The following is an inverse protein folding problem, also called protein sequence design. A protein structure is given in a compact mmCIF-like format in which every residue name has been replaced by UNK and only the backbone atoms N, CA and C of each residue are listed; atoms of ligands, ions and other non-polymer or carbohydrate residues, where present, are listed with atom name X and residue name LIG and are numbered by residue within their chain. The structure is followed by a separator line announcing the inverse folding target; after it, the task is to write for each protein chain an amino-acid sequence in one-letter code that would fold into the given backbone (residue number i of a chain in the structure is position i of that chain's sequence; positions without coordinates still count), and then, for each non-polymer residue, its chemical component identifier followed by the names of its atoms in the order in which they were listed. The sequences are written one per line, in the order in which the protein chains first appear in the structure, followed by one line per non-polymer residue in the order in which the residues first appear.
data_IF_738337327218
#
_entry.id   IF_738337327218
#
_cell.length_a   1.000
_cell.length_b   1.000
_cell.length_c   1.000
_cell.angle_alpha   90.00
_cell.angle_beta   90.00
_cell.angle_gamma   90.00
#
_symmetry.space_group_name_H-M   'P 1'
#
loop_
_entity.id
_entity.type
_entity.pdbx_description
1 polymer ?
#
# COMPACT_ATOMS: atom_id res chain seq x y z
N UNK A 1 8.08 -33.50 -28.79
CA UNK A 1 7.86 -32.07 -29.20
C UNK A 1 6.39 -31.90 -27.83
N UNK A 2 6.77 -30.58 -27.13
CA UNK A 2 6.08 -30.18 -25.81
C UNK A 2 4.67 -29.92 -26.37
N UNK A 3 3.60 -30.20 -25.72
CA UNK A 3 2.45 -29.37 -25.21
C UNK A 3 1.63 -28.89 -24.31
N UNK A 4 1.05 -28.33 -24.82
CA UNK A 4 0.53 -27.21 -23.86
C UNK A 4 -0.87 -27.26 -23.75
N UNK A 5 -1.83 -27.15 -22.52
CA UNK A 5 -3.31 -27.56 -22.39
C UNK A 5 -3.69 -26.07 -22.53
N UNK A 6 -4.38 -25.02 -23.25
CA UNK A 6 -3.92 -23.88 -23.77
C UNK A 6 -5.95 -23.05 -23.48
N UNK A 7 -5.99 -22.16 -22.46
CA UNK A 7 -7.52 -21.67 -22.35
C UNK A 7 -7.22 -19.95 -23.28
N UNK A 8 -8.63 -20.33 -23.70
CA UNK A 8 -8.31 -19.41 -25.30
C UNK A 8 -9.20 -18.16 -24.31
N UNK A 9 -8.73 -17.08 -24.81
CA UNK A 9 -8.94 -15.71 -24.28
C UNK A 9 -10.61 -15.71 -24.83
N UNK A 10 -11.55 -15.34 -24.11
CA UNK A 10 -12.73 -14.84 -24.40
C UNK A 10 -13.92 -16.16 -24.66
N UNK A 11 -13.23 -17.58 -24.75
CA UNK A 11 -13.96 -18.73 -24.76
C UNK A 11 -13.96 -19.77 -23.53
N UNK A 12 -15.15 -20.33 -22.86
CA UNK A 12 -15.35 -21.20 -22.35
C UNK A 12 -14.17 -22.85 -22.28
N UNK A 13 -13.85 -23.10 -21.26
CA UNK A 13 -13.22 -23.79 -20.69
C UNK A 13 -13.24 -25.48 -21.68
N UNK A 14 -14.57 -25.81 -22.17
CA UNK A 14 -14.81 -26.76 -22.84
C UNK A 14 -14.31 -26.12 -24.52
N UNK A 15 -13.67 -25.12 -24.92
CA UNK A 15 -12.91 -24.81 -26.21
C UNK A 15 -11.49 -25.07 -25.83
N UNK A 16 -11.18 -25.56 -24.93
CA UNK A 16 -9.33 -25.68 -24.35
C UNK A 16 -8.67 -26.40 -25.54
N UNK A 17 -7.34 -26.28 -26.07
CA UNK A 17 -6.79 -26.76 -26.99
C UNK A 17 -5.76 -27.26 -26.73
N UNK A 18 -5.10 -28.61 -26.93
CA UNK A 18 -3.63 -28.97 -26.80
C UNK A 18 -2.71 -28.52 -27.71
N UNK A 19 -2.04 -26.96 -27.85
CA UNK A 19 -1.26 -26.74 -28.94
C UNK A 19 0.23 -27.32 -28.38
N UNK A 20 0.72 -27.72 -29.55
CA UNK A 20 2.16 -27.86 -29.31
C UNK A 20 3.28 -25.99 -29.13
N UNK A 21 4.18 -25.81 -28.90
CA UNK A 21 5.33 -24.74 -28.17
C UNK A 21 5.36 -23.98 -29.15
N UNK A 22 5.79 -24.72 -30.56
CA UNK A 22 6.34 -23.49 -32.01
C UNK A 22 4.40 -22.65 -31.90
N UNK A 23 3.43 -23.41 -31.73
CA UNK A 23 2.25 -22.40 -31.69
C UNK A 23 2.22 -21.64 -30.93
N UNK A 24 3.08 -21.39 -29.84
CA UNK A 24 2.49 -20.83 -28.83
C UNK A 24 3.37 -19.25 -28.57
N UNK A 25 2.84 -18.65 -29.17
CA UNK A 25 3.82 -16.98 -28.91
C UNK A 25 3.61 -15.97 -27.41
N UNK A 26 3.27 -16.82 -26.67
CA UNK A 26 2.94 -16.14 -25.29
C UNK A 26 4.14 -16.44 -24.59
N UNK A 27 5.38 -15.77 -24.95
CA UNK A 27 6.40 -16.21 -24.04
C UNK A 27 6.19 -16.32 -22.25
N UNK A 28 5.76 -15.13 -22.03
CA UNK A 28 5.53 -14.93 -20.85
C UNK A 28 4.51 -15.73 -19.51
N UNK A 29 3.79 -15.93 -20.68
CA UNK A 29 2.99 -17.17 -19.95
C UNK A 29 3.03 -18.28 -19.87
N UNK A 30 4.17 -18.36 -21.05
CA UNK A 30 5.21 -19.52 -20.61
C UNK A 30 6.14 -20.07 -19.68
N UNK A 31 7.14 -18.78 -19.21
CA UNK A 31 7.83 -18.82 -18.14
C UNK A 31 7.32 -18.75 -17.30
N UNK A 32 5.87 -18.30 -16.93
CA UNK A 32 5.38 -18.14 -15.78
C UNK A 32 4.62 -20.06 -15.24
N UNK A 33 4.37 -20.08 -16.00
CA UNK A 33 3.55 -21.68 -15.79
C UNK A 33 4.81 -22.82 -14.87
N UNK A 34 6.17 -22.33 -15.93
CA UNK A 34 7.20 -23.03 -15.97
C UNK A 34 7.63 -22.50 -14.21
N UNK A 35 7.88 -21.36 -14.24
CA UNK A 35 8.29 -20.78 -12.60
C UNK A 35 7.48 -21.33 -11.39
N UNK A 36 5.95 -21.44 -11.89
CA UNK A 36 4.89 -22.34 -10.80
C UNK A 36 5.00 -24.19 -10.58
N UNK A 37 5.19 -24.51 -11.49
CA UNK A 37 5.91 -25.85 -11.78
C UNK A 37 6.38 -26.14 -10.73
N UNK A 38 7.99 -25.23 -10.89
CA UNK A 38 9.16 -25.60 -9.69
C UNK A 38 8.37 -24.95 -8.73
N UNK A 39 7.42 -24.20 -8.23
CA UNK A 39 7.01 -23.55 -6.95
C UNK A 39 5.96 -24.55 -6.41
N UNK A 40 5.71 -25.98 -7.10
CA UNK A 40 4.17 -27.08 -6.19
C UNK A 40 4.64 -27.32 -5.15
N UNK A 41 3.63 -27.28 -3.75
CA UNK A 41 3.68 -28.02 -2.96
C UNK A 41 4.46 -29.07 -3.01
N UNK A 42 5.39 -29.58 -2.43
CA UNK A 42 5.76 -31.22 -1.86
C UNK A 42 6.65 -31.17 -3.12
N UNK A 43 7.47 -30.23 -4.03
CA UNK A 43 8.52 -30.05 -5.19
C UNK A 43 8.29 -30.15 -6.22
N UNK A 44 9.24 -29.78 -7.19
CA UNK A 44 8.92 -29.58 -8.64
C UNK A 44 8.23 -30.95 -9.20
N UNK A 45 6.95 -30.40 -10.25
CA UNK A 45 5.98 -31.19 -10.58
C UNK A 45 6.65 -30.74 -12.53
N UNK A 46 6.50 -32.13 -12.53
CA UNK A 46 6.98 -33.10 -14.07
C UNK A 46 5.89 -33.69 -14.99
N UNK A 47 5.49 -33.18 -15.84
CA UNK A 47 4.17 -34.28 -16.79
C UNK A 47 4.93 -35.77 -17.00
N UNK A 48 3.61 -36.57 -16.77
CA UNK A 48 4.28 -37.81 -16.37
C UNK A 48 3.16 -38.85 -18.32
N UNK A 49 3.14 -39.90 -18.03
CA UNK A 49 2.41 -40.29 -19.15
C UNK A 49 0.79 -39.57 -19.00
N UNK A 50 0.82 -39.31 -18.15
CA UNK A 50 -1.04 -39.20 -17.75
C UNK A 50 -1.30 -37.85 -17.72
N UNK A 51 -0.13 -37.03 -18.19
CA UNK A 51 0.51 -35.57 -17.68
C UNK A 51 0.41 -35.32 -15.95
N UNK A 52 0.28 -34.21 -15.77
CA UNK A 52 0.36 -33.46 -14.47
C UNK A 52 0.19 -34.26 -13.40
N UNK A 53 0.44 -34.52 -12.15
CA UNK A 53 -0.45 -35.13 -10.89
C UNK A 53 -1.73 -34.41 -10.10
N UNK A 54 -2.31 -34.70 -10.24
CA UNK A 54 -3.87 -33.94 -9.70
C UNK A 54 -3.26 -32.88 -8.73
N UNK A 55 -2.36 -32.99 -7.74
CA UNK A 55 -2.02 -32.04 -6.76
C UNK A 55 -1.40 -30.53 -7.70
N UNK A 56 -0.55 -31.15 -8.17
CA UNK A 56 -0.09 -29.78 -9.13
C UNK A 56 -0.73 -29.37 -10.16
N UNK A 57 -1.66 -29.87 -10.67
CA UNK A 57 -2.90 -29.50 -11.28
C UNK A 57 -3.85 -28.33 -11.07
N UNK A 58 -3.97 -29.01 -10.08
CA UNK A 58 -4.90 -27.76 -8.38
C UNK A 58 -4.56 -26.80 -8.20
N UNK A 59 -3.06 -27.12 -7.84
CA UNK A 59 -2.04 -25.54 -7.39
C UNK A 59 -2.24 -24.62 -8.20
N UNK A 60 -1.68 -25.27 -9.83
CA UNK A 60 -1.85 -24.37 -10.82
C UNK A 60 -3.00 -23.39 -11.61
N UNK A 61 -4.09 -24.34 -11.60
CA UNK A 61 -5.40 -23.92 -11.48
C UNK A 61 -5.49 -23.05 -10.37
N UNK A 62 -5.32 -22.87 -9.36
CA UNK A 62 -5.79 -21.82 -7.83
C UNK A 62 -5.02 -20.79 -7.97
N UNK A 63 -3.35 -21.07 -8.27
CA UNK A 63 -2.16 -19.80 -8.49
C UNK A 63 -2.92 -19.13 -9.54
N UNK A 64 -3.24 -19.59 -10.72
CA UNK A 64 -4.11 -18.67 -11.97
C UNK A 64 -4.97 -18.09 -11.37
N UNK A 65 -6.17 -18.63 -10.40
CA UNK A 65 -6.41 -17.83 -10.13
C UNK A 65 -6.66 -16.77 -9.42
N UNK A 66 -5.57 -16.65 -8.47
CA UNK A 66 -5.31 -16.16 -7.20
C UNK A 66 -4.10 -14.50 -8.37
N UNK A 67 -3.36 -15.17 -8.83
CA UNK A 67 -3.14 -13.97 -9.70
C UNK A 67 -4.42 -13.25 -10.80
N UNK A 68 -4.92 -13.83 -11.48
CA UNK A 68 -6.19 -13.14 -11.39
C UNK A 68 -6.86 -12.36 -10.61
N UNK A 69 -7.04 -12.47 -9.31
CA UNK A 69 -7.58 -11.54 -8.19
C UNK A 69 -6.54 -10.60 -7.93
N UNK A 70 -5.36 -10.80 -7.65
CA UNK A 70 -4.43 -9.88 -7.01
C UNK A 70 -4.25 -8.95 -8.34
N UNK A 71 -4.50 -9.04 -9.32
CA UNK A 71 -4.46 -8.21 -10.17
C UNK A 71 -5.69 -7.56 -10.55
N UNK A 72 -6.63 -7.86 -10.13
CA UNK A 72 -8.21 -6.95 -10.16
C UNK A 72 -7.38 -5.89 -8.89
N UNK A 73 -7.12 -7.03 -7.98
CA UNK A 73 -7.00 -5.79 -6.55
C UNK A 73 -6.07 -4.72 -6.76
N UNK A 74 -4.89 -4.86 -7.21
CA UNK A 74 -4.18 -3.96 -7.68
C UNK A 74 -4.38 -2.73 -8.51
N UNK A 75 -5.63 -3.26 -10.13
CA UNK A 75 -5.65 -2.30 -10.42
C UNK A 75 -6.70 -1.21 -9.77
N UNK A 76 -7.75 -1.60 -8.94
CA UNK A 76 -8.40 -1.23 -8.03
C UNK A 76 -7.87 -0.48 -7.04
N UNK A 77 -6.58 -0.57 -6.71
CA UNK A 77 -5.62 0.15 -5.94
C UNK A 77 -5.11 1.33 -6.65
N UNK A 78 -4.71 1.30 -7.76
CA UNK A 78 -4.04 2.41 -8.65
C UNK A 78 -5.16 3.39 -8.82
N UNK A 79 -6.49 2.76 -9.26
CA UNK A 79 -7.81 3.50 -10.03
C UNK A 79 -8.19 4.48 -8.42
N UNK A 80 -8.15 4.27 -7.43
CA UNK A 80 -8.40 4.92 -5.93
C UNK A 80 -7.52 6.12 -6.01
N UNK A 81 -6.17 5.55 -5.68
CA UNK A 81 -5.43 6.34 -5.32
C UNK A 81 -5.13 7.98 -5.66
N UNK A 82 -4.50 8.60 -4.81
CA UNK A 82 -4.91 10.01 -5.50
C UNK A 82 -3.63 10.72 -5.08
N UNK A 83 -2.18 9.61 -4.93
CA UNK A 83 -0.85 9.70 -5.39
C UNK A 83 -0.09 9.33 -6.52
N UNK A 84 1.08 10.09 -6.45
CA UNK A 84 1.66 9.27 -7.94
C UNK A 84 2.11 8.47 -7.91
N UNK A 85 2.89 7.78 -6.65
CA UNK A 85 3.83 6.40 -6.90
C UNK A 85 2.95 4.92 -6.52
N UNK A 86 2.93 4.25 -7.85
CA UNK A 86 2.63 3.49 -8.04
C UNK A 86 2.36 2.01 -7.41
N UNK A 87 0.88 1.32 -7.23
CA UNK A 87 1.16 0.38 -6.01
C UNK A 87 1.40 -1.04 -6.92
N UNK A 88 1.61 -2.03 -6.31
CA UNK A 88 2.30 -3.56 -7.07
C UNK A 88 1.81 -4.26 -6.32
N UNK A 89 1.20 -5.26 -6.80
CA UNK A 89 0.35 -6.27 -5.89
C UNK A 89 1.12 -7.86 -6.00
N UNK A 90 2.29 -8.85 -5.33
CA UNK A 90 2.88 -9.59 -5.40
C UNK A 90 2.75 -10.69 -4.31
N UNK A 91 2.50 -12.04 -4.75
CA UNK A 91 2.32 -13.04 -3.67
C UNK A 91 2.90 -14.13 -5.08
N UNK A 92 4.44 -14.49 -4.52
CA UNK A 92 4.90 -16.02 -5.25
C UNK A 92 5.21 -16.38 -3.95
N UNK A 93 4.88 -16.52 -2.83
CA UNK A 93 4.69 -17.43 -1.35
C UNK A 93 3.84 -18.52 -1.27
N UNK A 94 2.30 -18.22 -1.33
CA UNK A 94 1.35 -18.64 -0.91
C UNK A 94 0.39 -18.38 -2.02
N UNK A 95 -0.83 -19.30 -1.90
CA UNK A 95 -2.05 -19.13 -2.81
C UNK A 95 -3.01 -17.97 -1.84
N UNK A 96 -2.67 -16.95 -0.43
CA UNK A 96 -3.72 -15.72 -0.21
C UNK A 96 -3.89 -14.92 -1.75
N UNK A 97 -5.72 -14.75 -1.98
CA UNK A 97 -5.64 -13.52 -2.62
C UNK A 97 -5.79 -12.51 -1.80
N UNK A 98 -6.36 -11.60 -2.37
CA UNK A 98 -6.50 -9.92 -1.51
C UNK A 98 -7.20 -10.22 -0.39
N UNK A 99 -6.93 -9.47 0.45
CA UNK A 99 -8.01 -9.46 1.78
C UNK A 99 -8.98 -9.01 1.58
N UNK A 100 -10.07 -9.17 2.31
CA UNK A 100 -11.51 -9.46 1.84
C UNK A 100 -12.15 -8.51 2.44
N UNK A 101 -11.46 -7.99 3.65
CA UNK A 101 -12.13 -6.56 4.62
C UNK A 101 -11.24 -5.51 4.43
N UNK A 102 -10.89 -4.93 3.39
CA UNK A 102 -10.04 -3.94 3.17
C UNK A 102 -10.90 -3.25 2.38
N UNK A 103 -11.19 -1.57 2.71
CA UNK A 103 -11.19 -0.68 1.81
C UNK A 103 -9.93 0.38 1.70
N UNK A 104 -9.30 0.89 0.35
CA UNK A 104 -8.49 1.60 0.47
C UNK A 104 -8.77 3.09 0.39
N UNK A 105 -8.36 3.61 1.26
CA UNK A 105 -8.67 5.18 1.52
C UNK A 105 -7.58 6.25 1.28
N UNK A 106 -7.53 7.37 1.12
CA UNK A 106 -6.56 7.93 0.67
C UNK A 106 -5.75 8.94 1.88
N UNK A 107 -7.06 9.60 2.61
CA UNK A 107 -7.54 10.56 3.76
C UNK A 107 -8.16 9.60 4.61
N UNK A 108 -8.37 10.21 5.87
CA UNK A 108 -8.29 9.54 7.18
C UNK A 108 -10.32 10.14 6.54
N UNK A 109 -11.03 8.70 7.69
CA UNK A 109 -12.21 9.12 7.41
C UNK A 109 -12.66 9.32 9.01
N UNK A 110 -13.54 10.43 9.33
CA UNK A 110 -13.98 10.60 10.64
C UNK A 110 -15.14 9.78 10.88
N UNK A 111 -14.67 8.92 12.35
CA UNK A 111 -15.82 8.50 12.84
C UNK A 111 -16.85 8.89 13.87
N UNK A 112 -17.76 8.72 14.05
CA UNK A 112 -18.66 9.67 15.15
C UNK A 112 -17.96 9.90 16.04
N UNK A 113 -18.42 11.16 16.70
CA UNK A 113 -18.16 11.75 18.13
C UNK A 113 -16.86 12.36 17.76
N UNK A 114 -15.85 12.57 16.36
CA UNK A 114 -14.80 13.30 15.91
C UNK A 114 -15.12 14.25 15.85
N UNK A 115 -14.79 15.56 16.13
CA UNK A 115 -14.94 17.11 15.60
C UNK A 115 -13.32 17.28 15.50
N UNK A 116 -12.85 17.45 14.34
CA UNK A 116 -11.59 18.23 13.72
C UNK A 116 -11.91 19.73 13.35
N UNK A 117 -10.95 20.62 14.11
CA UNK A 117 -10.71 22.23 14.02
C UNK A 117 -10.07 22.44 12.97
N UNK A 118 -10.70 22.58 11.78
CA UNK A 118 -10.07 23.42 10.38
C UNK A 118 -9.37 24.61 11.23
N UNK A 119 -8.22 24.11 9.85
CA UNK A 119 -6.87 25.51 10.06
C UNK A 119 -7.39 27.01 9.48
N UNK A 120 -7.65 27.76 10.70
CA UNK A 120 -7.90 29.33 10.47
C UNK A 120 -7.28 30.01 9.75
N UNK A 121 -5.71 29.50 9.98
CA UNK A 121 -4.71 30.99 9.18
C UNK A 121 -3.38 30.14 8.46
N UNK A 122 -3.26 31.24 7.57
CA UNK A 122 -2.29 30.88 6.46
C UNK A 122 -1.20 31.60 6.24
N UNK A 123 -0.14 31.81 5.79
CA UNK A 123 1.13 32.86 5.56
C UNK A 123 0.82 33.34 4.54
N UNK A 124 1.40 34.66 4.22
CA UNK A 124 1.01 35.23 3.40
C UNK A 124 2.56 35.60 1.85
N UNK A 125 3.83 34.34 2.62
CA UNK A 125 5.17 34.41 2.15
C UNK A 125 4.83 34.00 0.54
N UNK A 126 5.59 34.96 -0.13
CA UNK A 126 6.79 34.88 -1.22
C UNK A 126 7.27 33.57 -1.64
N UNK A 127 8.42 33.44 -0.92
CA UNK A 127 8.78 32.44 -0.58
C UNK A 127 8.79 31.73 0.62
N UNK A 128 8.46 30.92 0.92
CA UNK A 128 8.08 30.13 1.98
C UNK A 128 9.67 29.70 2.68
N UNK A 129 10.45 29.11 1.92
CA UNK A 129 11.94 28.99 2.36
C UNK A 129 12.64 29.86 2.44
N UNK A 130 12.94 30.65 1.05
CA UNK A 130 13.98 31.93 1.36
C UNK A 130 13.65 32.91 1.59
N UNK A 131 12.30 33.44 1.94
CA UNK A 131 11.73 34.79 2.65
C UNK A 131 10.77 34.75 3.05
N UNK A 132 10.54 33.97 4.16
CA UNK A 132 9.95 33.57 5.56
C UNK A 132 9.62 34.52 6.13
N UNK A 133 8.92 35.29 6.20
CA UNK A 133 8.05 36.36 7.09
C UNK A 133 7.87 35.78 8.40
N UNK A 134 8.36 35.94 9.32
CA UNK A 134 8.20 35.49 10.61
C UNK A 134 8.22 34.13 11.15
N UNK A 135 8.78 33.45 9.86
CA UNK A 135 9.25 32.10 9.73
C UNK A 135 8.46 30.89 9.07
N UNK A 136 7.21 31.78 8.27
CA UNK A 136 6.60 30.99 7.53
C UNK A 136 4.80 30.51 8.94
N UNK A 137 4.39 29.37 8.03
CA UNK A 137 3.49 28.22 9.25
C UNK A 137 4.49 28.04 10.43
N UNK A 138 5.71 27.33 10.22
CA UNK A 138 5.85 26.83 10.98
C UNK A 138 6.01 27.66 12.03
N UNK A 139 7.05 29.08 11.83
CA UNK A 139 7.42 30.47 12.63
C UNK A 139 6.00 30.98 13.04
N UNK A 140 4.69 31.00 12.42
CA UNK A 140 3.50 31.55 13.47
C UNK A 140 3.69 30.38 14.76
N UNK A 141 3.49 29.56 14.69
CA UNK A 141 3.57 28.34 15.55
C UNK A 141 4.77 28.56 16.68
N UNK A 142 5.84 29.03 16.30
CA UNK A 142 6.97 29.14 17.10
C UNK A 142 7.81 27.53 16.63
N UNK A 143 7.58 27.25 15.77
CA UNK A 143 8.31 25.40 15.24
C UNK A 143 9.94 26.17 13.85
N UNK A 144 10.17 25.24 14.25
CA UNK A 144 11.10 25.40 12.83
C UNK A 144 10.62 25.23 11.64
N UNK A 145 11.24 25.51 10.47
CA UNK A 145 10.56 24.81 9.11
C UNK A 145 11.87 23.38 9.14
N UNK A 146 10.68 22.32 8.64
CA UNK A 146 10.96 20.99 8.73
C UNK A 146 11.52 20.21 8.04
N UNK A 147 11.38 20.76 6.62
CA UNK A 147 12.32 20.70 5.18
C UNK A 147 13.93 21.38 4.61
N UNK A 148 14.77 20.44 3.95
CA UNK A 148 15.67 20.94 3.28
C UNK A 148 15.36 21.34 1.92
N UNK A 149 16.04 21.98 1.19
CA UNK A 149 15.43 22.21 -0.62
C UNK A 149 15.17 20.89 -1.23
N UNK A 150 15.73 20.11 -1.03
CA UNK A 150 15.52 18.37 -1.10
C UNK A 150 14.34 17.56 -0.82
N UNK A 151 13.55 18.49 0.00
CA UNK A 151 11.91 18.12 0.59
C UNK A 151 12.41 16.99 1.82
N UNK A 152 13.99 16.60 2.51
CA UNK A 152 14.00 15.86 3.35
C UNK A 152 13.86 16.48 4.47
N UNK A 153 13.51 15.56 5.70
CA UNK A 153 13.06 16.34 7.00
C UNK A 153 14.59 17.02 7.65
N UNK A 154 14.28 17.63 8.53
CA UNK A 154 16.00 18.31 9.14
C UNK A 154 15.44 18.59 10.86
N UNK A 155 14.11 18.16 11.01
CA UNK A 155 13.97 18.50 12.86
C UNK A 155 13.78 16.98 13.30
N UNK A 156 14.26 17.11 14.39
CA UNK A 156 14.59 16.04 15.27
C UNK A 156 13.34 15.28 15.42
N UNK A 157 13.36 13.93 15.77
CA UNK A 157 11.93 12.75 15.67
C UNK A 157 11.46 13.65 17.49
N UNK A 158 9.78 13.22 17.60
CA UNK A 158 9.45 13.92 18.57
C UNK A 158 8.90 16.20 18.07
N UNK A 159 9.33 16.53 17.36
CA UNK A 159 9.04 17.66 17.10
C UNK A 159 7.80 17.80 15.82
N UNK A 160 7.18 18.97 16.00
CA UNK A 160 5.95 18.25 14.67
C UNK A 160 6.21 19.04 13.14
N UNK A 161 5.55 18.49 12.17
CA UNK A 161 5.79 19.64 11.28
C UNK A 161 4.58 20.09 10.86
N UNK A 162 4.59 21.42 10.73
CA UNK A 162 3.65 22.49 10.28
C UNK A 162 4.07 23.05 8.60
N UNK A 163 3.14 22.43 8.03
CA UNK A 163 3.23 22.61 6.38
C UNK A 163 2.16 23.75 6.38
N UNK A 164 2.73 24.40 5.44
CA UNK A 164 1.40 25.26 4.46
C UNK A 164 0.17 24.58 4.06
N UNK A 165 -0.76 25.59 4.23
CA UNK A 165 -1.87 24.92 3.98
C UNK A 165 -3.40 26.06 2.99
N UNK A 166 -4.20 25.29 2.97
CA UNK A 166 -5.41 25.96 1.82
C UNK A 166 -5.20 27.55 1.92
N UNK A 167 -5.06 28.17 3.32
CA UNK A 167 -5.40 29.75 3.25
C UNK A 167 -3.94 29.99 3.19
N UNK A 168 -2.75 29.36 2.71
CA UNK A 168 -1.76 29.95 2.84
C UNK A 168 -1.23 30.64 0.83
N UNK A 169 -1.03 31.68 0.77
CA UNK A 169 -0.34 32.71 -0.38
C UNK A 169 0.45 31.07 -1.63
N UNK A 170 1.15 30.73 -1.03
CA UNK A 170 1.85 30.23 -1.72
C UNK A 170 1.26 28.54 -2.33
N UNK A 171 1.40 27.92 -3.37
CA UNK A 171 1.14 27.39 -4.58
C UNK A 171 1.66 26.21 -3.97
N UNK A 172 1.00 24.58 -4.70
CA UNK A 172 1.48 23.75 -4.69
C UNK A 172 2.88 23.10 -4.75
N UNK A 173 3.41 23.71 -5.62
CA UNK A 173 5.27 23.81 -5.55
C UNK A 173 5.86 24.41 -4.11
N UNK A 174 5.46 25.07 -3.22
CA UNK A 174 5.66 25.25 -2.18
C UNK A 174 6.70 24.03 -1.44
N UNK A 175 7.92 24.29 -1.09
CA UNK A 175 8.87 23.65 -0.26
C UNK A 175 8.47 23.22 1.41
N UNK A 176 7.35 24.00 1.60
CA UNK A 176 6.93 23.68 3.02
C UNK A 176 5.46 22.61 2.57
N UNK A 177 5.13 22.16 1.73
CA UNK A 177 4.55 21.47 0.92
C UNK A 177 4.89 19.66 0.55
N UNK A 178 5.32 18.87 1.69
CA UNK A 178 5.86 17.91 1.14
C UNK A 178 4.86 16.21 1.50
N UNK A 179 4.45 16.63 2.47
CA UNK A 179 3.10 15.43 2.97
C UNK A 179 2.03 15.33 2.28
N UNK A 180 1.62 16.80 1.83
CA UNK A 180 0.28 16.79 1.23
C UNK A 180 0.66 16.70 -0.28
N UNK A 181 1.86 16.40 -0.99
CA UNK A 181 2.14 16.06 -2.06
C UNK A 181 1.85 14.47 -2.31
N UNK A 182 1.67 13.69 -1.12
CA UNK A 182 1.29 12.17 -1.29
C UNK A 182 2.63 11.58 -1.41
N UNK A 183 2.14 10.16 -1.70
CA UNK A 183 3.61 9.08 -1.95
C UNK A 183 3.84 9.27 -3.55
N UNK A 184 5.47 9.51 -3.60
CA UNK A 184 5.87 9.65 -4.80
C UNK A 184 6.64 8.10 -5.37
N UNK A 185 6.97 7.68 -4.14
CA UNK A 185 7.43 6.34 -4.39
C UNK A 185 6.87 4.89 -5.32
N UNK A 186 6.72 4.48 -6.20
CA UNK A 186 5.93 3.19 -6.61
C UNK A 186 6.65 2.06 -5.58
N UNK A 187 5.84 1.59 -4.78
CA UNK A 187 5.55 0.52 -3.43
C UNK A 187 5.06 -0.85 -4.17
N UNK A 188 5.30 -1.91 -3.47
CA UNK A 188 5.00 -3.20 -3.75
C UNK A 188 4.55 -4.03 -2.52
N UNK A 189 2.93 -4.32 -2.61
CA UNK A 189 2.72 -5.01 -1.21
C UNK A 189 2.97 -6.13 -1.77
N UNK A 190 3.33 -7.19 -0.93
CA UNK A 190 4.09 -8.64 -0.95
C UNK A 190 3.70 -9.26 0.27
N UNK A 191 3.66 -11.00 -0.60
CA UNK A 191 3.56 -11.80 0.62
C UNK A 191 5.15 -12.42 1.04
N UNK A 192 5.25 -12.15 2.18
CA UNK A 192 6.22 -12.68 3.24
C UNK A 192 6.76 -14.02 3.34
N UNK A 193 7.60 -14.08 3.14
CA UNK A 193 8.18 -16.02 2.79
C UNK A 193 8.10 -16.09 4.50
N UNK A 194 8.26 -15.50 5.68
CA UNK A 194 8.56 -15.84 6.55
C UNK A 194 7.24 -15.95 7.89
N UNK A 195 6.14 -15.66 7.08
CA UNK A 195 4.38 -15.84 7.99
C UNK A 195 4.14 -14.67 8.61
N UNK A 196 5.28 -13.37 8.43
CA UNK A 196 4.41 -12.14 8.93
C UNK A 196 3.60 -11.83 7.70
N UNK A 197 2.79 -12.25 6.92
CA UNK A 197 1.74 -12.08 5.89
C UNK A 197 1.42 -11.27 4.50
N UNK A 198 1.42 -9.89 4.46
CA UNK A 198 1.53 -9.16 3.76
C UNK A 198 2.68 -7.77 3.84
N UNK A 199 3.53 -7.75 3.72
CA UNK A 199 4.36 -6.56 3.72
C UNK A 199 4.40 -5.79 2.59
N UNK A 200 5.40 -4.39 2.73
CA UNK A 200 5.54 -3.15 1.68
C UNK A 200 7.39 -3.13 1.45
N UNK A 201 7.10 -2.71 0.30
CA UNK A 201 8.65 -2.62 0.05
C UNK A 201 8.91 -1.85 -1.48
N UNK A 202 9.52 -0.50 -1.45
CA UNK A 202 9.81 0.19 -2.40
C UNK A 202 10.06 -0.71 -3.66
N UNK A 203 10.17 0.07 -4.58
CA UNK A 203 10.47 -0.50 -6.00
C UNK A 203 11.69 0.36 -6.89
N UNK A 204 12.41 1.47 -5.59
CA UNK A 204 13.32 2.19 -6.11
C UNK A 204 13.97 3.06 -4.92
N UNK A 205 15.04 3.34 -4.60
CA UNK A 205 16.02 3.82 -3.41
C UNK A 205 15.20 5.62 -2.86
N UNK A 206 14.90 5.15 -1.73
CA UNK A 206 14.64 6.16 -1.05
C UNK A 206 15.63 6.70 -0.12
N UNK A 207 15.83 8.41 -0.07
CA UNK A 207 16.59 8.55 0.45
C UNK A 207 16.69 9.00 1.83
N UNK A 208 17.76 8.79 2.72
CA UNK A 208 17.26 9.30 4.29
C UNK A 208 16.33 10.04 4.50
N UNK A 209 15.53 10.39 5.49
CA UNK A 209 14.81 11.23 5.83
C UNK A 209 13.74 11.91 4.51
N UNK A 210 13.51 10.93 3.69
CA UNK A 210 12.28 11.54 2.63
C UNK A 210 10.90 10.93 2.96
N UNK A 211 9.77 11.82 2.99
CA UNK A 211 8.58 11.30 3.35
C UNK A 211 8.37 10.14 2.79
N UNK A 212 7.74 9.15 2.94
CA UNK A 212 7.20 7.87 2.69
C UNK A 212 6.01 7.76 2.59
N UNK A 213 5.38 7.75 3.69
CA UNK A 213 3.56 7.69 3.79
C UNK A 213 2.94 8.39 4.85
N UNK A 214 1.52 8.55 5.04
CA UNK A 214 0.86 8.94 5.56
C UNK A 214 0.11 7.61 6.82
N UNK A 215 -0.52 7.41 7.69
CA UNK A 215 -0.71 5.87 8.22
C UNK A 215 -2.28 6.79 8.84
N UNK A 216 -3.16 6.34 7.53
CA UNK A 216 -4.23 6.65 7.85
C UNK A 216 -5.31 5.34 7.81
N UNK A 217 -6.53 6.24 8.55
CA UNK A 217 -7.56 5.23 8.75
C UNK A 217 -8.78 5.62 9.05
N UNK A 218 -9.92 5.21 10.32
CA UNK A 218 -10.77 5.59 10.61
C UNK A 218 -10.35 6.58 11.48
N UNK A 219 -10.96 7.86 11.89
CA UNK A 219 -10.59 8.06 13.18
C UNK A 219 -11.95 8.19 14.06
N UNK A 220 -11.19 7.31 15.25
CA UNK A 220 -12.04 7.02 16.68
C UNK A 220 -11.98 7.59 17.70
N UNK A 221 -13.18 7.74 18.50
CA UNK A 221 -12.62 8.12 20.15
C UNK A 221 -11.73 6.75 20.58
N UNK A 222 -10.93 7.58 21.31
CA UNK A 222 -10.24 6.50 22.54
C UNK A 222 -10.58 5.77 23.02
N UNK A 223 -12.37 6.01 23.34
CA UNK A 223 -13.48 5.21 23.89
C UNK A 223 -13.81 3.88 22.76
N UNK A 224 -13.70 4.24 21.89
CA UNK A 224 -14.33 3.42 21.07
C UNK A 224 -13.03 2.56 20.40
N UNK A 225 -12.27 2.73 21.05
CA UNK A 225 -10.50 2.45 20.29
C UNK A 225 -10.19 0.91 21.15
N UNK A 226 -10.92 1.62 22.58
CA UNK A 226 -10.43 0.89 23.65
C UNK A 226 -11.59 -0.58 23.17
N UNK A 227 -12.77 0.15 23.50
CA UNK A 227 -13.75 -0.91 22.70
C UNK A 227 -13.28 -2.06 21.73
N UNK A 228 -13.02 -1.17 20.72
CA UNK A 228 -12.00 -2.38 19.64
C UNK A 228 -11.05 -3.48 19.60
N UNK A 229 -10.20 -2.57 20.42
CA UNK A 229 -9.04 -3.46 20.84
C UNK A 229 -9.28 -4.70 21.67
N UNK A 230 -10.32 -4.87 22.42
CA UNK A 230 -10.85 -5.81 22.93
C UNK A 230 -10.71 -7.31 22.28
N UNK A 231 -11.59 -6.59 21.06
CA UNK A 231 -11.60 -7.82 20.17
C UNK A 231 -10.38 -8.15 19.09
N UNK A 232 -9.57 -6.90 18.45
CA UNK A 232 -8.26 -6.93 17.93
C UNK A 232 -7.15 -7.73 18.67
N UNK A 233 -7.44 -7.62 19.85
CA UNK A 233 -6.06 -8.20 20.76
C UNK A 233 -6.15 -9.88 20.92
N UNK A 234 -7.30 -9.99 20.93
CA UNK A 234 -7.68 -11.98 20.22
C UNK A 234 -7.35 -12.16 18.93
N UNK A 235 -7.38 -11.25 18.32
CA UNK A 235 -6.91 -11.71 16.73
C UNK A 235 -5.63 -11.51 16.26
N UNK A 236 -4.55 -10.83 17.36
CA UNK A 236 -3.31 -10.31 17.25
C UNK A 236 -3.03 -9.39 16.10
N UNK A 237 -4.53 -8.68 15.76
CA UNK A 237 -4.29 -7.26 15.11
C UNK A 237 -3.72 -6.08 15.77
N UNK A 238 -2.43 -5.63 15.12
CA UNK A 238 -2.16 -4.31 15.30
C UNK A 238 -2.96 -2.81 14.15
N UNK A 239 -3.62 -2.47 14.79
CA UNK A 239 -4.11 -1.59 13.69
C UNK A 239 -4.48 -0.06 14.34
N UNK A 240 -4.41 -0.31 15.18
CA UNK A 240 -4.63 1.16 16.41
C UNK A 240 -3.24 2.05 16.96
N UNK A 241 -3.44 3.09 16.02
CA UNK A 241 -2.47 3.92 16.08
C UNK A 241 -3.06 5.46 17.26
N UNK A 242 -2.59 5.65 18.17
CA UNK A 242 -3.33 6.60 19.29
C UNK A 242 -2.72 7.89 18.54
N UNK A 243 -3.47 9.39 18.79
CA UNK A 243 -2.85 10.39 18.52
C UNK A 243 -2.49 11.06 19.69
N UNK A 244 -1.23 10.93 20.28
CA UNK A 244 -0.74 11.52 21.81
C UNK A 244 0.01 12.43 21.68
N UNK A 245 -0.22 13.02 20.57
CA UNK A 245 1.01 14.20 20.39
C UNK A 245 0.44 15.47 21.44
N UNK A 246 -0.64 15.93 21.04
CA UNK A 246 -1.08 16.73 21.97
C UNK A 246 -2.14 16.37 22.88
N UNK A 247 -3.52 15.47 23.00
CA UNK A 247 -4.49 14.93 23.54
C UNK A 247 -4.61 13.56 23.45
N UNK A 248 -4.88 13.00 24.26
CA UNK A 248 -5.06 11.56 24.05
C UNK A 248 -6.64 11.24 24.02
N UNK A 249 -7.16 11.82 22.71
CA UNK A 249 -8.84 12.09 22.71
C UNK A 249 -9.06 10.86 21.30
N UNK A 250 -8.09 10.76 20.30
CA UNK A 250 -8.68 10.33 19.44
C UNK A 250 -7.56 9.16 19.27
N UNK A 251 -7.98 7.87 18.37
CA UNK A 251 -7.06 6.71 17.56
C UNK A 251 -7.79 6.85 16.37
N UNK A 252 -6.11 6.51 15.79
CA UNK A 252 -6.41 5.89 13.87
C UNK A 252 -6.51 4.29 13.65
N UNK A 253 -7.68 4.46 13.64
CA UNK A 253 -7.92 2.75 13.19
C UNK A 253 -7.72 2.40 11.78
N UNK A 254 -6.97 1.65 11.42
CA UNK A 254 -6.89 0.53 10.53
C UNK A 254 -6.69 -0.12 9.56
N UNK A 255 -7.67 -1.27 10.50
CA UNK A 255 -8.23 -2.14 10.23
C UNK A 255 -8.95 -2.90 9.02
N UNK A 256 -10.25 -1.88 8.98
CA UNK A 256 -10.84 -1.84 7.47
C UNK A 256 -10.50 -1.20 6.81
N UNK A 257 -10.70 0.72 7.18
CA UNK A 257 -10.47 1.09 5.82
C UNK A 257 -8.67 2.05 6.46
N UNK A 258 -7.87 1.98 4.95
CA UNK A 258 -6.59 2.72 4.96
C UNK A 258 -5.84 2.77 4.06
N UNK A 259 -4.44 3.14 3.91
CA UNK A 259 -4.04 3.11 2.27
C UNK A 259 -3.02 2.20 2.34
N UNK A 260 -1.95 2.26 2.09
CA UNK A 260 -0.94 1.05 2.09
C UNK A 260 0.07 0.88 3.20
N UNK A 261 -0.09 2.44 4.19
CA UNK A 261 0.76 1.72 5.72
C UNK A 261 0.12 0.43 6.54
N UNK A 262 -1.57 0.06 6.04
CA UNK A 262 -1.80 -1.07 6.89
C UNK A 262 -1.23 -2.20 6.50
N UNK A 263 -0.47 -2.21 5.57
CA UNK A 263 0.27 -3.23 4.62
C UNK A 263 2.01 -3.70 5.72
N UNK A 264 2.11 -2.72 6.20
CA UNK A 264 3.60 -2.29 6.87
C UNK A 264 3.94 -3.06 7.90
N UNK A 265 4.97 -3.82 7.96
CA UNK A 265 5.37 -4.77 8.95
C UNK A 265 5.82 -4.04 10.28
N UNK A 266 6.13 -4.20 11.61
CA UNK A 266 6.72 -3.95 12.54
C UNK A 266 8.27 -4.93 12.17
N UNK A 267 9.20 -4.21 12.40
CA UNK A 267 10.94 -4.75 12.48
C UNK A 267 11.27 -4.61 13.57
#
# INVERSE_FOLDING_TARGET
EEFYLVKWCGYPSSSNTWEPRKNLHCRGLLKQLHQDLERVPGGPARPGPRGLPARATSYLVQKAKQRQALRRWERLLNNTRSHRGRIVVENEVDLHGPPSDFVYINEYKVGAGVNLVPVAVGCECGDCLANAVGGCCPGASSNKFAYNEAGQVCIRAGLPIYECNSRCRCGADCPNRVVQKGIRYDLCIFRTGDGRGWGVRTLQRIRKNSFVMEYVGEIITSEEAERRGQVYDRQGATYLFDLDYVEDVYTVDAAHYGNISHFVNHS
#
